data_IF_818761191680
#
_entry.id   IF_818761191680
#
_cell.length_a   1.000
_cell.length_b   1.000
_cell.length_c   1.000
_cell.angle_alpha   90.00
_cell.angle_beta   90.00
_cell.angle_gamma   90.00
#
_symmetry.space_group_name_H-M   'P 1'
#
loop_
_entity.id
_entity.type
_entity.pdbx_description
1 polymer ?
#
# COMPACT_ATOMS: atom_id res chain seq x y z
N UNK A 1 -11.92 -1.41 -0.67
CA UNK A 1 -12.50 -2.81 -0.92
C UNK A 1 -11.67 -4.06 -0.02
N UNK A 2 -12.72 -5.20 0.75
CA UNK A 2 -11.88 -6.29 1.13
C UNK A 2 -11.68 -7.42 0.67
N UNK A 3 -10.89 -7.69 0.50
CA UNK A 3 -10.74 -9.48 -0.37
C UNK A 3 -10.36 -10.65 0.40
N UNK A 4 -11.07 -11.59 0.77
CA UNK A 4 -10.94 -12.85 1.60
C UNK A 4 -10.01 -13.81 0.85
N UNK A 5 -8.92 -14.33 0.72
CA UNK A 5 -8.46 -15.48 0.47
C UNK A 5 -7.47 -16.58 0.54
N UNK A 6 -7.51 -17.82 0.63
CA UNK A 6 -6.86 -18.75 1.52
C UNK A 6 -5.69 -19.42 0.14
N UNK A 7 -4.82 -19.52 0.80
CA UNK A 7 -3.64 -19.82 -0.37
C UNK A 7 -2.43 -20.85 0.84
N UNK A 8 -2.27 -22.00 0.30
CA UNK A 8 -1.24 -22.91 1.24
C UNK A 8 -1.65 -22.82 2.18
N UNK A 9 -2.93 -23.33 2.97
CA UNK A 9 -3.16 -23.29 4.12
C UNK A 9 -3.21 -22.19 5.13
N UNK A 10 -3.05 -21.27 4.41
CA UNK A 10 -2.73 -19.45 5.35
C UNK A 10 -4.00 -18.94 4.57
N UNK A 11 -4.54 -18.06 5.40
CA UNK A 11 -5.74 -17.05 4.69
C UNK A 11 -5.35 -15.85 4.93
N UNK A 12 -5.37 -15.05 4.24
CA UNK A 12 -5.53 -13.64 3.53
C UNK A 12 -6.58 -12.89 3.57
N UNK A 13 -6.43 -11.35 4.48
CA UNK A 13 -7.18 -10.56 3.85
C UNK A 13 -6.79 -9.31 3.40
N UNK A 14 -6.99 -9.18 2.05
CA UNK A 14 -6.30 -7.62 1.34
C UNK A 14 -7.45 -6.90 1.54
N UNK A 15 -7.03 -5.29 1.28
CA UNK A 15 -7.68 -4.08 1.56
C UNK A 15 -7.09 -3.38 0.05
N UNK A 16 -7.75 -3.53 -0.85
CA UNK A 16 -7.66 -3.05 -2.32
C UNK A 16 -8.38 -0.96 -1.67
N UNK A 17 -6.94 -0.63 -2.45
CA UNK A 17 -7.22 1.30 -1.91
C UNK A 17 -7.02 1.66 -3.17
N UNK A 18 -7.45 3.00 -3.25
CA UNK A 18 -7.61 4.17 -4.68
C UNK A 18 -5.93 4.25 -5.19
N UNK A 19 -5.39 4.24 -6.12
CA UNK A 19 -4.40 4.98 -6.53
C UNK A 19 -4.51 6.26 -6.80
N UNK A 20 -5.60 6.95 -6.61
CA UNK A 20 -6.12 8.27 -7.02
C UNK A 20 -6.07 9.06 -6.61
N UNK A 21 -4.91 10.21 -6.38
CA UNK A 21 -4.16 11.36 -5.58
C UNK A 21 -5.26 11.79 -4.82
N UNK A 22 -6.43 12.30 -4.39
CA UNK A 22 -7.57 12.51 -3.78
C UNK A 22 -8.20 11.40 -2.84
N UNK A 23 -7.66 10.39 -2.61
CA UNK A 23 -7.79 9.40 -1.71
C UNK A 23 -6.71 8.42 -0.95
N UNK A 24 -5.27 8.95 -1.34
CA UNK A 24 -3.98 8.14 -0.90
C UNK A 24 -4.31 8.94 0.52
N UNK A 25 -4.38 9.61 1.68
CA UNK A 25 -4.69 9.96 2.71
C UNK A 25 -5.60 8.81 3.27
N UNK A 26 -5.96 8.17 2.57
CA UNK A 26 -7.17 7.07 3.48
C UNK A 26 -5.84 5.58 3.48
N UNK A 27 -4.61 5.83 3.17
CA UNK A 27 -3.45 4.36 3.44
C UNK A 27 -3.04 4.17 4.62
N UNK A 28 -2.66 5.83 5.42
CA UNK A 28 -2.73 5.99 6.76
C UNK A 28 -3.50 4.87 7.61
N UNK A 29 -4.83 5.05 7.16
CA UNK A 29 -5.52 4.34 8.34
C UNK A 29 -5.17 3.25 8.60
N UNK A 30 -5.02 2.18 7.94
CA UNK A 30 -4.50 0.79 7.68
C UNK A 30 -3.11 0.74 8.02
N UNK A 31 -2.52 1.19 7.95
CA UNK A 31 -0.98 1.11 8.15
C UNK A 31 -0.34 0.15 9.29
N UNK A 32 -1.53 0.30 10.92
CA UNK A 32 -1.33 -0.07 11.98
C UNK A 32 -2.26 -1.67 11.63
N UNK A 33 -3.14 -2.18 10.67
CA UNK A 33 -3.73 -3.18 10.78
C UNK A 33 -2.93 -4.14 10.16
N UNK A 34 -2.76 -3.96 8.93
CA UNK A 34 -1.98 -4.95 7.73
C UNK A 34 -1.22 -5.36 8.23
N UNK A 35 -0.57 -6.97 7.82
CA UNK A 35 0.97 -7.12 7.97
C UNK A 35 2.12 -7.10 7.35
N UNK A 36 1.42 -6.24 6.11
CA UNK A 36 1.91 -6.07 4.73
C UNK A 36 1.62 -5.63 4.04
N UNK A 37 2.45 -4.67 3.10
CA UNK A 37 1.76 -3.85 2.01
C UNK A 37 2.24 -4.31 0.48
N UNK A 38 1.73 -4.20 -0.65
CA UNK A 38 1.74 -4.62 -2.22
C UNK A 38 1.88 -3.10 -2.31
N UNK A 39 2.92 -2.39 -3.12
CA UNK A 39 2.68 -1.33 -3.71
C UNK A 39 2.75 -1.63 -5.24
N UNK A 40 1.64 -1.19 -5.66
CA UNK A 40 2.14 -1.70 -7.30
C UNK A 40 2.39 -0.41 -8.15
N UNK A 41 3.29 -0.54 -9.20
CA UNK A 41 3.56 0.49 -9.93
C UNK A 41 3.23 0.09 -11.68
N UNK A 42 3.08 0.87 -12.19
CA UNK A 42 2.86 0.96 -13.79
C UNK A 42 3.86 1.25 -14.32
N UNK A 43 4.82 0.28 -14.91
CA UNK A 43 6.13 0.06 -15.62
C UNK A 43 6.40 0.94 -16.37
N UNK A 44 5.32 0.44 -17.37
CA UNK A 44 4.55 1.57 -18.62
C UNK A 44 4.50 2.95 -18.72
N UNK A 45 3.99 3.40 -17.40
CA UNK A 45 3.93 4.96 -17.18
C UNK A 45 5.20 5.82 -16.49
N UNK A 46 6.43 5.94 -17.65
CA UNK A 46 7.51 6.38 -17.07
C UNK A 46 7.43 8.08 -16.56
N UNK A 47 6.02 8.86 -16.97
CA UNK A 47 5.76 10.06 -16.63
C UNK A 47 5.95 10.12 -14.83
N UNK A 48 4.97 8.91 -14.82
CA UNK A 48 4.25 8.73 -13.25
C UNK A 48 5.30 7.82 -12.17
N UNK A 49 6.12 7.54 -12.61
CA UNK A 49 7.17 6.64 -11.73
C UNK A 49 7.74 8.00 -10.67
N UNK A 50 8.31 8.97 -11.12
CA UNK A 50 8.60 9.82 -10.18
C UNK A 50 7.39 9.98 -8.95
N UNK A 51 6.23 10.11 -9.33
CA UNK A 51 5.08 10.41 -8.08
C UNK A 51 4.75 9.03 -7.64
N UNK A 52 4.99 7.84 -8.11
CA UNK A 52 5.27 6.57 -7.36
C UNK A 52 6.30 6.46 -6.32
N UNK A 53 7.77 7.13 -6.75
CA UNK A 53 8.43 6.84 -5.86
C UNK A 53 8.08 8.12 -4.83
N UNK A 54 8.05 9.04 -4.84
CA UNK A 54 7.93 10.07 -3.64
C UNK A 54 6.52 9.11 -2.71
N UNK A 55 5.50 8.81 -3.55
CA UNK A 55 4.01 8.58 -2.64
C UNK A 55 5.14 7.04 -1.78
N UNK A 56 5.89 6.02 -2.20
CA UNK A 56 6.54 5.08 -1.44
C UNK A 56 7.15 5.39 -0.80
N UNK A 57 7.94 6.75 -0.92
CA UNK A 57 8.90 7.57 0.54
C UNK A 57 8.36 7.88 1.28
N UNK A 58 6.99 8.56 0.90
CA UNK A 58 6.10 9.22 2.37
C UNK A 58 5.45 7.83 3.32
N UNK A 59 4.83 6.71 2.48
CA UNK A 59 4.89 5.70 2.52
C UNK A 59 5.56 5.36 3.75
N UNK A 60 6.23 5.08 3.48
CA UNK A 60 8.06 4.06 4.20
C UNK A 60 8.42 5.26 5.42
N UNK A 61 8.53 6.76 5.21
CA UNK A 61 8.97 7.45 6.45
C UNK A 61 7.61 7.61 7.31
N UNK A 62 6.51 7.06 7.10
CA UNK A 62 5.08 7.10 8.09
C UNK A 62 5.42 6.70 9.33
N UNK A 63 5.00 7.33 10.29
CA UNK A 63 5.51 6.37 11.72
C UNK A 63 5.21 4.91 11.70
N UNK A 64 4.14 4.66 11.81
CA UNK A 64 3.59 3.32 11.59
C UNK A 64 4.30 2.25 11.05
N UNK A 65 4.80 2.76 10.02
CA UNK A 65 5.79 2.02 9.56
C UNK A 65 7.31 2.14 9.46
N UNK A 66 8.08 3.03 9.80
CA UNK A 66 8.93 3.19 10.02
C UNK A 66 9.44 2.43 11.32
N UNK A 67 8.60 2.22 12.03
CA UNK A 67 8.64 1.27 13.52
C UNK A 67 9.18 -0.31 13.72
N UNK A 68 8.45 -0.66 11.98
CA UNK A 68 8.32 -1.96 11.70
C UNK A 68 9.50 -2.62 11.97
N UNK A 69 9.58 -3.96 12.52
CA UNK A 69 10.62 -4.65 13.07
C UNK A 69 10.56 -5.35 12.02
#
# INVERSE_FOLDING_TARGET
NVDKFTSSNMSFSAYDMSGQGKYRNLWETYYKDVDGIIFVVDSGDRLRIAVARDELWLLLDHKEMATRK
#
